data_IF_381050158104
#
_entry.id   IF_381050158104
#
_cell.length_a   1.000
_cell.length_b   1.000
_cell.length_c   1.000
_cell.angle_alpha   90.00
_cell.angle_beta   90.00
_cell.angle_gamma   90.00
#
_symmetry.space_group_name_H-M   'P 1'
#
loop_
_entity.id
_entity.type
_entity.pdbx_description
1 polymer ?
#
# COMPACT_ATOMS: atom_id res chain seq x y z
N UNK A 1 -14.08 8.94 -16.37
CA UNK A 1 -12.42 9.35 -15.79
C UNK A 1 -12.88 9.06 -14.31
N UNK A 2 -13.58 9.75 -13.04
CA UNK A 2 -13.62 9.48 -11.96
C UNK A 2 -14.22 8.24 -11.51
N UNK A 3 -15.02 7.53 -12.39
CA UNK A 3 -15.76 6.13 -12.45
C UNK A 3 -14.65 5.37 -12.29
N UNK A 4 -13.95 5.49 -13.40
CA UNK A 4 -12.80 4.47 -13.93
C UNK A 4 -11.74 4.04 -12.67
N UNK A 5 -11.37 5.57 -12.33
CA UNK A 5 -10.15 5.54 -11.28
C UNK A 5 -10.66 4.45 -9.61
N UNK A 6 -12.17 5.25 -9.75
CA UNK A 6 -12.78 4.33 -8.31
C UNK A 6 -13.22 2.76 -8.42
N UNK A 7 -13.42 2.46 -9.45
CA UNK A 7 -13.93 1.04 -10.01
C UNK A 7 -12.68 0.07 -9.91
N UNK A 8 -11.56 0.97 -10.64
CA UNK A 8 -10.01 -0.05 -10.24
C UNK A 8 -9.44 0.19 -8.73
N UNK A 9 -9.61 1.01 -7.87
CA UNK A 9 -9.43 1.17 -6.78
C UNK A 9 -9.29 -0.16 -5.96
N UNK A 10 -11.35 -0.02 -6.12
CA UNK A 10 -11.94 -1.12 -5.77
C UNK A 10 -11.53 -2.63 -5.72
N UNK A 11 -11.22 -2.96 -6.96
CA UNK A 11 -10.92 -3.85 -7.77
C UNK A 11 -9.73 -4.57 -7.31
N UNK A 12 -8.79 -3.75 -7.11
CA UNK A 12 -7.56 -3.75 -6.24
C UNK A 12 -7.48 -4.10 -4.82
N UNK A 13 -8.36 -3.46 -4.49
CA UNK A 13 -8.77 -3.57 -2.86
C UNK A 13 -9.47 -5.52 -2.44
N UNK A 14 -10.57 -5.78 -3.87
CA UNK A 14 -11.07 -6.74 -3.61
C UNK A 14 -10.00 -7.98 -3.83
N UNK A 15 -9.20 -7.44 -4.56
CA UNK A 15 -7.93 -8.99 -5.12
C UNK A 15 -6.67 -8.95 -3.82
N UNK A 16 -6.74 -8.04 -3.43
CA UNK A 16 -6.02 -8.18 -1.91
C UNK A 16 -6.57 -8.81 -1.00
N UNK A 17 -7.67 -8.20 -0.81
CA UNK A 17 -8.55 -9.54 0.13
C UNK A 17 -8.25 -10.74 -0.19
N UNK A 18 -8.89 -11.48 -1.39
CA UNK A 18 -8.71 -12.43 -2.19
C UNK A 18 -6.98 -13.21 -1.91
N UNK A 19 -5.97 -12.52 -1.71
CA UNK A 19 -5.18 -12.64 -2.05
C UNK A 19 -4.34 -13.06 -0.38
N UNK A 20 -4.98 -12.01 0.48
CA UNK A 20 -4.72 -12.51 2.08
C UNK A 20 -5.88 -13.60 2.75
N UNK A 21 -6.78 -13.95 1.63
CA UNK A 21 -7.47 -15.06 2.97
C UNK A 21 -6.83 -16.37 2.15
N UNK A 22 -5.99 -16.43 1.03
CA UNK A 22 -5.06 -17.02 0.30
C UNK A 22 -4.38 -17.41 0.98
N UNK A 23 -3.89 -16.70 1.51
CA UNK A 23 -2.39 -17.05 2.08
C UNK A 23 -2.63 -16.83 4.02
N UNK A 24 -3.42 -17.18 4.68
CA UNK A 24 -4.31 -17.33 5.63
C UNK A 24 -4.62 -18.94 5.54
N UNK A 25 -4.98 -19.45 4.37
CA UNK A 25 -5.43 -20.78 4.12
C UNK A 25 -4.39 -21.65 3.69
N UNK A 26 -3.44 -20.98 2.99
CA UNK A 26 -1.74 -21.64 2.71
C UNK A 26 -1.35 -21.99 4.03
N UNK A 27 -1.07 -20.96 5.01
CA UNK A 27 -0.58 -20.73 6.08
C UNK A 27 -0.58 -22.40 7.42
N UNK A 28 -2.26 -22.15 7.25
CA UNK A 28 -3.17 -22.87 7.84
C UNK A 28 -2.81 -24.38 7.71
N UNK A 29 -2.52 -24.79 6.46
CA UNK A 29 -1.94 -26.20 6.04
C UNK A 29 -1.08 -26.67 6.38
N UNK A 30 0.23 -25.54 6.48
CA UNK A 30 1.34 -26.05 6.96
C UNK A 30 1.84 -27.69 5.71
N UNK A 31 1.47 -27.48 4.71
CA UNK A 31 2.11 -28.48 3.58
C UNK A 31 3.55 -28.02 2.95
N UNK A 32 4.39 -29.10 2.90
CA UNK A 32 6.15 -29.00 2.37
C UNK A 32 5.59 -28.02 0.64
N UNK A 33 4.18 -27.91 0.08
CA UNK A 33 4.41 -26.95 -0.48
C UNK A 33 3.78 -25.78 0.00
N UNK A 34 3.64 -25.19 1.23
CA UNK A 34 2.61 -23.76 1.60
C UNK A 34 3.45 -23.01 1.86
N UNK A 35 4.62 -23.15 1.95
CA UNK A 35 6.06 -22.23 1.85
C UNK A 35 6.15 -21.19 0.13
N UNK A 36 6.09 -22.18 -0.55
CA UNK A 36 6.33 -21.33 -1.67
C UNK A 36 4.67 -20.66 -1.80
N UNK A 37 3.36 -20.99 -1.59
CA UNK A 37 2.03 -20.64 -1.81
C UNK A 37 1.78 -19.52 -0.99
N UNK A 38 2.36 -20.00 -0.06
CA UNK A 38 2.48 -18.30 0.93
C UNK A 38 3.37 -17.30 0.65
N UNK A 39 4.73 -17.51 -0.29
CA UNK A 39 5.29 -16.16 -0.56
C UNK A 39 4.57 -15.91 -1.92
N UNK A 40 3.72 -16.91 -2.61
CA UNK A 40 3.31 -16.20 -3.70
C UNK A 40 2.19 -15.17 -3.61
N UNK A 41 1.34 -15.85 -2.63
CA UNK A 41 0.27 -14.85 -1.87
C UNK A 41 0.06 -13.97 -1.11
N UNK A 42 1.59 -13.86 -0.50
CA UNK A 42 2.61 -12.32 -0.03
C UNK A 42 2.69 -11.56 -0.94
N UNK A 43 3.35 -11.74 -1.84
CA UNK A 43 3.45 -10.72 -3.42
C UNK A 43 2.35 -10.63 -3.74
N UNK A 44 1.40 -10.97 -3.94
CA UNK A 44 0.22 -10.36 -4.66
C UNK A 44 -0.30 -9.97 -3.72
N UNK A 45 -0.86 -9.92 -2.80
CA UNK A 45 -1.32 -9.21 -1.76
C UNK A 45 -0.46 -7.76 -1.78
N UNK A 46 0.63 -7.81 -1.52
CA UNK A 46 1.54 -6.60 -1.33
C UNK A 46 1.07 -5.79 -2.97
N UNK A 47 1.26 -6.19 -4.48
CA UNK A 47 1.27 -5.89 -5.07
C UNK A 47 -0.25 -5.04 -5.43
N UNK A 48 -1.53 -5.63 -5.38
CA UNK A 48 -2.59 -5.51 -5.03
C UNK A 48 -2.97 -4.43 -3.95
N UNK A 49 -2.05 -4.10 -2.58
CA UNK A 49 -2.53 -3.34 -2.19
C UNK A 49 -1.92 -2.10 -2.31
N UNK A 50 -0.90 -2.04 -2.75
CA UNK A 50 0.17 -1.14 -3.63
C UNK A 50 -0.82 -0.16 -4.91
N UNK A 51 -1.38 -1.27 -5.42
CA UNK A 51 -2.33 -0.32 -6.72
C UNK A 51 -3.57 0.12 -6.14
N UNK A 52 -4.28 -0.25 -5.08
CA UNK A 52 -5.43 0.21 -4.49
C UNK A 52 -4.68 1.65 -3.88
N UNK A 53 -3.59 1.59 -2.96
CA UNK A 53 -3.12 2.85 -2.71
C UNK A 53 -2.74 3.79 -3.80
N UNK A 54 -2.22 3.73 -4.92
CA UNK A 54 -1.73 4.51 -5.72
C UNK A 54 -3.76 4.59 -6.43
N UNK A 55 -4.56 3.68 -6.75
CA UNK A 55 -5.51 4.13 -7.22
C UNK A 55 -6.66 5.29 -6.71
N UNK A 56 -6.26 5.27 -4.86
CA UNK A 56 -7.00 6.15 -4.37
C UNK A 56 -6.32 7.24 -4.08
N UNK A 57 -4.70 7.69 -4.63
CA UNK A 57 -4.36 8.89 -5.03
C UNK A 57 -4.26 9.42 -6.16
N UNK A 58 -4.86 8.45 -6.99
CA UNK A 58 -5.08 9.15 -8.42
C UNK A 58 -6.64 9.48 -7.94
N UNK A 59 -7.60 9.01 -7.38
CA UNK A 59 -9.02 9.55 -7.32
C UNK A 59 -9.00 10.72 -6.10
N UNK A 60 -7.75 10.60 -5.33
CA UNK A 60 -7.94 12.59 -4.39
C UNK A 60 -7.46 13.37 -5.36
N UNK A 61 -6.51 13.24 -5.85
CA UNK A 61 -6.09 14.01 -6.96
C UNK A 61 -6.70 14.40 -8.11
N UNK A 62 -6.98 13.50 -9.03
CA UNK A 62 -8.49 13.79 -10.24
C UNK A 62 -9.86 14.63 -9.78
N UNK A 63 -9.79 14.35 -8.21
CA UNK A 63 -11.23 14.58 -7.61
C UNK A 63 -10.62 16.18 -7.61
N UNK A 64 -9.70 17.14 -7.01
CA UNK A 64 -9.24 18.22 -6.78
C UNK A 64 -8.45 18.67 -7.85
N UNK A 65 -8.17 18.17 -9.07
CA UNK A 65 -7.49 18.56 -10.35
C UNK A 65 -5.85 18.77 -10.20
N UNK A 66 -5.53 18.34 -9.26
CA UNK A 66 -4.12 18.52 -8.60
C UNK A 66 -3.29 18.39 -10.32
N UNK A 67 -1.72 19.47 -9.81
CA UNK A 67 -1.22 18.71 -11.29
C UNK A 67 -0.34 17.54 -10.92
N UNK A 68 -0.25 16.63 -11.90
CA UNK A 68 0.42 15.13 -12.03
C UNK A 68 -0.43 14.44 -11.34
N UNK A 69 -2.09 14.31 -11.59
CA UNK A 69 -2.73 13.90 -10.93
C UNK A 69 -2.25 12.45 -11.55
N UNK A 70 -1.85 11.83 -12.58
CA UNK A 70 -1.78 10.38 -13.08
C UNK A 70 -0.33 9.98 -13.10
N UNK A 71 0.61 10.37 -12.07
CA UNK A 71 1.60 10.39 -11.83
C UNK A 71 1.64 8.57 -11.83
N UNK A 72 3.03 7.44 -11.87
CA UNK A 72 2.61 6.42 -11.86
C UNK A 72 2.69 5.64 -10.87
N UNK A 73 3.34 6.75 -9.58
CA UNK A 73 3.85 5.55 -8.58
C UNK A 73 3.48 6.88 -7.32
N UNK A 74 3.06 5.94 -6.20
CA UNK A 74 2.44 6.23 -5.13
C UNK A 74 3.27 7.35 -4.09
N UNK A 75 4.56 7.10 -4.66
CA UNK A 75 5.42 8.20 -3.86
C UNK A 75 5.49 9.84 -4.31
N UNK A 76 5.20 9.99 -5.25
CA UNK A 76 5.11 11.11 -6.22
C UNK A 76 3.67 11.74 -5.39
N UNK A 77 2.29 11.02 -4.57
CA UNK A 77 2.00 12.16 -4.17
C UNK A 77 2.11 11.83 -2.34
N UNK A 78 2.71 10.95 -1.71
CA UNK A 78 3.02 10.92 -0.60
C UNK A 78 4.07 11.01 0.23
N UNK A 79 4.34 12.94 -0.07
CA UNK A 79 5.21 13.80 0.22
C UNK A 79 4.93 14.94 0.87
N UNK A 80 5.18 15.64 1.90
CA UNK A 80 5.14 17.22 1.95
C UNK A 80 5.09 18.33 0.81
N UNK A 81 6.15 17.96 -0.17
CA UNK A 81 6.46 18.49 -1.36
C UNK A 81 4.82 18.55 -2.45
N UNK A 82 4.97 17.71 -2.39
CA UNK A 82 3.62 16.77 -3.34
C UNK A 82 2.19 18.16 -2.50
N UNK A 83 1.89 17.42 -1.50
CA UNK A 83 0.92 18.37 -0.21
C UNK A 83 0.59 19.83 -0.47
N UNK A 84 2.14 20.64 -0.29
CA UNK A 84 1.96 22.21 -0.17
C UNK A 84 1.64 22.43 -2.00
N UNK A 85 2.26 21.69 -2.91
CA UNK A 85 1.92 22.05 -4.02
C UNK A 85 0.64 21.85 -4.60
N UNK A 86 -0.60 20.69 -3.91
CA UNK A 86 -1.62 20.49 -4.15
C UNK A 86 -2.38 20.18 -2.42
N UNK A 87 -2.77 21.15 -2.06
CA UNK A 87 -3.19 20.60 -0.43
C UNK A 87 -4.31 20.00 -0.45
N UNK A 88 -4.73 18.83 0.40
CA UNK A 88 -5.94 18.56 0.30
C UNK A 88 -6.24 17.92 1.57
N UNK A 89 -7.18 17.76 2.05
CA UNK A 89 -7.59 16.88 3.81
C UNK A 89 -7.07 15.67 3.28
N UNK A 90 -7.77 15.14 2.28
CA UNK A 90 -7.34 13.67 2.24
C UNK A 90 -6.18 13.33 2.00
N UNK A 91 -5.31 14.01 1.04
CA UNK A 91 -3.98 13.90 0.93
C UNK A 91 -2.98 13.84 2.47
N UNK A 92 -3.49 14.66 2.87
CA UNK A 92 -2.81 15.10 4.35
C UNK A 92 -2.73 14.09 5.26
N UNK A 93 -3.93 13.69 5.20
CA UNK A 93 -4.11 11.70 6.25
C UNK A 93 -2.89 10.95 5.71
N UNK A 94 -3.01 10.74 4.26
CA UNK A 94 -2.45 9.62 3.29
C UNK A 94 -0.60 9.71 3.87
N UNK A 95 -0.36 11.00 3.90
CA UNK A 95 0.60 11.52 3.81
C UNK A 95 1.54 11.39 5.22
N UNK A 96 0.53 11.69 6.35
CA UNK A 96 0.45 11.85 7.80
C UNK A 96 1.18 10.21 7.96
N UNK A 97 -0.25 9.06 7.20
CA UNK A 97 0.09 7.87 7.55
C UNK A 97 1.12 7.18 7.11
N UNK A 98 1.65 7.67 5.86
CA UNK A 98 2.81 7.21 5.47
C UNK A 98 4.21 7.09 6.11
N UNK A 99 4.32 8.41 6.89
CA UNK A 99 5.24 9.21 7.39
C UNK A 99 5.21 8.41 8.72
N UNK A 100 4.39 7.77 9.60
CA UNK A 100 3.91 7.19 10.79
C UNK A 100 4.60 5.97 10.32
N UNK A 101 4.10 5.37 8.95
CA UNK A 101 4.54 3.78 9.14
C UNK A 101 5.66 3.60 9.02
N UNK A 102 6.35 4.51 8.25
CA UNK A 102 8.23 4.71 7.96
C UNK A 102 8.70 4.87 9.15
N UNK A 103 8.12 5.85 9.88
CA UNK A 103 8.96 5.59 11.67
C UNK A 103 9.07 4.64 12.66
N UNK A 104 7.62 3.70 12.07
CA UNK A 104 7.61 2.75 12.70
C UNK A 104 8.42 1.13 12.32
N UNK A 105 8.59 1.52 11.32
CA UNK A 105 9.56 0.47 10.05
C UNK A 105 11.30 0.75 10.71
N UNK A 106 11.21 1.82 10.81
CA UNK A 106 12.57 2.34 11.45
C UNK A 106 12.82 2.02 12.51
N UNK A 107 11.94 2.20 14.10
CA UNK A 107 12.21 2.02 15.53
C UNK A 107 11.89 0.04 15.56
N UNK A 108 11.48 -0.57 14.51
CA UNK A 108 11.44 -1.70 14.56
C UNK A 108 12.70 -2.47 14.20
N UNK A 109 13.08 -1.50 13.12
CA UNK A 109 15.12 -2.13 12.19
C UNK A 109 15.92 -2.07 13.80
N UNK A 110 15.49 -0.80 14.00
CA UNK A 110 16.85 -0.15 15.17
C UNK A 110 16.78 -1.30 16.59
N UNK A 111 15.45 -1.94 16.79
CA UNK A 111 15.49 -2.62 17.79
C UNK A 111 16.23 -3.45 17.76
N UNK A 112 15.58 -4.30 16.15
CA UNK A 112 16.79 -5.89 15.98
C UNK A 112 17.93 -5.80 15.66
N UNK A 113 18.44 -4.41 15.31
CA UNK A 113 19.71 -4.54 15.43
C UNK A 113 20.66 -4.17 16.49
N UNK A 114 19.73 -4.11 17.47
CA UNK A 114 20.03 -3.62 18.58
C UNK A 114 20.04 -5.03 19.84
N UNK A 115 19.25 -5.97 19.30
CA UNK A 115 18.59 -6.95 19.65
C UNK A 115 19.22 -8.56 19.04
N UNK A 116 19.56 -8.14 18.07
CA UNK A 116 19.55 -9.42 16.95
C UNK A 116 18.35 -10.03 16.87
N UNK A 117 18.40 -10.52 15.41
CA UNK A 117 17.41 -11.41 14.58
C UNK A 117 17.17 -12.26 15.15
N UNK A 118 16.25 -12.83 15.56
CA UNK A 118 15.54 -14.06 15.61
C UNK A 118 15.62 -15.24 14.22
N UNK A 119 16.82 -15.79 14.54
CA UNK A 119 17.44 -17.18 13.31
C UNK A 119 15.95 -17.86 12.86
#
# INVERSE_FOLDING_TARGET
>A
MAHERYTRTNQKLFFAGLSLENWRKADALGTLNAQGQVQAEREASLFHLYGAVLGLCHEIAGFYRSPGADAPRAEAFLNRQALEQAPSQELAELVQDAWLAQASARRRAAWLAAHGAPD
#
